data_IF_485693644202
#
_entry.id   IF_485693644202
#
_cell.length_a   1.000
_cell.length_b   1.000
_cell.length_c   1.000
_cell.angle_alpha   90.00
_cell.angle_beta   90.00
_cell.angle_gamma   90.00
#
_symmetry.space_group_name_H-M   'P 1'
#
loop_
_entity.id
_entity.type
_entity.pdbx_description
1 polymer ?
#
# COMPACT_ATOMS: atom_id res chain seq x y z
N UNK A 1 -30.57 -10.98 17.43
CA UNK A 1 -29.12 -10.13 16.81
C UNK A 1 -28.34 -9.64 17.53
N UNK A 2 -27.13 -10.42 17.48
CA UNK A 2 -26.16 -9.83 18.64
C UNK A 2 -25.97 -8.13 18.30
N UNK A 3 -25.97 -7.37 19.64
CA UNK A 3 -25.16 -6.33 19.73
C UNK A 3 -23.47 -5.82 19.20
N UNK A 4 -22.78 -4.97 18.74
CA UNK A 4 -21.42 -4.86 18.52
C UNK A 4 -21.25 -4.82 20.05
N UNK A 5 -19.83 -5.34 20.66
CA UNK A 5 -19.32 -5.03 21.86
C UNK A 5 -18.41 -4.20 21.97
N UNK A 6 -19.08 -3.24 22.76
CA UNK A 6 -18.90 -1.56 22.42
C UNK A 6 -18.52 -1.50 24.16
N UNK A 7 -17.17 -1.09 24.11
CA UNK A 7 -16.57 -0.39 25.76
C UNK A 7 -17.32 0.99 25.84
N UNK A 8 -17.76 0.86 27.74
CA UNK A 8 -18.81 1.74 27.99
C UNK A 8 -17.81 3.27 27.86
N UNK A 9 -16.70 3.24 27.89
CA UNK A 9 -16.09 4.63 27.61
C UNK A 9 -15.27 4.63 25.99
N UNK A 10 -15.63 4.31 24.99
CA UNK A 10 -15.73 4.80 23.70
C UNK A 10 -16.94 5.62 22.94
N UNK A 11 -16.40 6.63 22.11
CA UNK A 11 -17.35 7.82 22.14
C UNK A 11 -17.99 6.95 20.41
N UNK A 12 -18.50 7.18 20.45
CA UNK A 12 -19.14 6.81 18.93
C UNK A 12 -20.40 7.93 18.54
N UNK A 13 -20.11 8.49 16.93
CA UNK A 13 -21.03 9.19 16.50
C UNK A 13 -22.38 8.46 15.95
N UNK A 14 -23.77 9.54 16.11
CA UNK A 14 -24.80 8.40 15.95
C UNK A 14 -25.13 8.35 14.56
N UNK A 15 -24.46 9.15 13.50
CA UNK A 15 -24.13 8.87 12.31
C UNK A 15 -22.68 7.98 11.79
N UNK A 16 -22.72 6.84 12.26
CA UNK A 16 -21.85 6.00 12.34
C UNK A 16 -22.52 4.73 12.09
N UNK A 17 -21.59 3.71 11.27
CA UNK A 17 -22.71 2.47 10.88
C UNK A 17 -21.58 1.41 11.14
N UNK A 18 -21.66 0.39 12.07
CA UNK A 18 -21.12 -0.91 12.52
C UNK A 18 -21.66 -1.97 12.38
N UNK A 19 -21.42 -2.80 11.87
CA UNK A 19 -21.91 -3.95 12.04
C UNK A 19 -21.57 -4.59 13.02
N UNK A 20 -22.49 -5.64 13.91
CA UNK A 20 -23.40 -6.33 14.70
C UNK A 20 -21.90 -6.83 15.67
N UNK A 21 -20.98 -7.22 14.66
CA UNK A 21 -20.34 -8.59 15.02
C UNK A 21 -18.78 -7.33 15.19
N UNK A 22 -19.00 -5.82 15.27
CA UNK A 22 -17.83 -5.14 15.59
C UNK A 22 -17.22 -4.64 16.86
N UNK A 23 -16.05 -5.13 17.58
CA UNK A 23 -15.38 -4.80 19.12
C UNK A 23 -14.94 -3.32 18.91
N UNK A 24 -15.63 -2.66 19.64
CA UNK A 24 -14.44 -1.41 20.09
C UNK A 24 -14.52 -1.30 21.31
N UNK A 25 -12.80 -0.94 21.65
CA UNK A 25 -12.28 -0.97 22.69
C UNK A 25 -12.48 0.88 23.71
N UNK A 26 -11.96 0.64 24.73
CA UNK A 26 -11.59 1.94 25.48
C UNK A 26 -11.13 2.71 24.86
N UNK A 27 -11.97 3.87 24.88
CA UNK A 27 -12.04 5.37 24.85
C UNK A 27 -11.64 5.45 23.70
N UNK A 28 -11.86 4.56 22.55
CA UNK A 28 -11.95 4.92 20.95
C UNK A 28 -13.16 5.69 20.38
N UNK A 29 -12.92 6.87 19.94
CA UNK A 29 -13.58 8.03 19.41
C UNK A 29 -13.59 7.08 17.82
N UNK A 30 -15.28 7.10 17.40
CA UNK A 30 -15.70 6.97 15.70
C UNK A 30 -16.70 8.25 15.44
N UNK A 31 -15.91 8.95 14.22
CA UNK A 31 -16.63 10.09 14.12
C UNK A 31 -17.86 9.89 13.42
N UNK A 32 -18.57 10.93 12.65
CA UNK A 32 -19.71 10.66 11.68
C UNK A 32 -18.90 10.15 10.51
N UNK A 33 -19.99 9.42 9.64
CA UNK A 33 -19.73 8.69 8.31
C UNK A 33 -18.62 7.50 8.18
N UNK A 34 -18.13 7.44 9.40
CA UNK A 34 -17.68 6.04 9.26
C UNK A 34 -18.17 4.57 9.38
N UNK A 35 -18.18 3.84 8.51
CA UNK A 35 -18.42 2.18 8.37
C UNK A 35 -17.60 1.60 9.04
N UNK A 36 -18.36 0.24 9.29
CA UNK A 36 -17.01 -0.96 9.35
C UNK A 36 -17.97 -2.11 9.64
N UNK A 37 -17.46 -2.69 8.57
CA UNK A 37 -17.61 -3.93 8.41
C UNK A 37 -17.50 -5.31 9.41
N UNK A 38 -18.12 -6.35 8.83
CA UNK A 38 -18.15 -7.68 10.19
C UNK A 38 -16.80 -7.62 10.42
N UNK A 39 -17.01 -8.39 11.78
CA UNK A 39 -15.39 -8.98 12.23
C UNK A 39 -14.64 -7.87 13.16
N UNK A 40 -14.76 -6.45 12.13
CA UNK A 40 -13.41 -5.72 12.67
C UNK A 40 -13.30 -5.80 14.16
N UNK A 41 -12.27 -4.98 14.48
CA UNK A 41 -11.53 -4.78 16.50
C UNK A 41 -11.08 -3.78 16.11
N UNK A 42 -11.66 -2.60 17.06
CA UNK A 42 -11.32 -1.17 17.05
C UNK A 42 -10.19 -1.19 18.45
N UNK A 43 -8.91 -1.35 18.56
CA UNK A 43 -8.21 -1.00 19.98
C UNK A 43 -8.46 -0.07 20.66
N UNK A 44 -8.20 0.00 21.46
CA UNK A 44 -8.03 1.24 22.83
C UNK A 44 -7.62 2.73 22.06
N UNK A 45 -7.97 3.63 22.30
CA UNK A 45 -7.75 5.21 21.78
C UNK A 45 -7.52 5.27 20.49
N UNK A 46 -8.21 4.19 19.66
CA UNK A 46 -8.25 4.75 18.12
C UNK A 46 -9.41 5.69 17.63
N UNK A 47 -8.42 6.41 16.75
CA UNK A 47 -9.63 7.70 16.80
C UNK A 47 -9.74 6.89 14.78
N UNK A 48 -11.34 6.87 14.26
CA UNK A 48 -11.43 7.12 13.48
C UNK A 48 -12.60 7.97 13.24
N UNK A 49 -11.93 8.95 11.65
CA UNK A 49 -12.52 9.92 11.39
C UNK A 49 -13.40 9.60 9.55
N UNK A 50 -14.67 10.43 9.33
CA UNK A 50 -15.33 10.30 8.11
C UNK A 50 -15.01 11.10 7.41
N UNK A 51 -15.40 11.05 5.94
CA UNK A 51 -16.15 9.25 5.28
C UNK A 51 -14.87 8.57 5.40
N UNK A 52 -15.28 7.16 5.83
CA UNK A 52 -13.79 5.99 5.75
C UNK A 52 -14.85 4.82 6.05
N UNK A 53 -14.45 4.07 5.23
CA UNK A 53 -14.93 3.12 4.83
C UNK A 53 -14.10 1.73 5.54
N UNK A 54 -14.06 0.92 6.26
CA UNK A 54 -13.56 -0.36 6.59
C UNK A 54 -14.32 -1.55 6.17
N UNK A 55 -13.74 -2.71 5.56
CA UNK A 55 -14.29 -3.30 4.73
C UNK A 55 -14.13 -4.51 6.06
N UNK A 56 -14.16 -6.05 5.85
CA UNK A 56 -14.34 -6.56 7.18
C UNK A 56 -13.19 -7.38 7.53
N UNK A 57 -13.18 -8.09 9.01
CA UNK A 57 -12.16 -8.73 9.69
C UNK A 57 -10.70 -7.60 9.98
N UNK A 58 -10.68 -6.10 9.82
CA UNK A 58 -9.60 -5.48 9.74
C UNK A 58 -9.36 -5.69 11.69
N UNK A 59 -8.21 -4.92 11.89
CA UNK A 59 -8.05 -5.27 13.34
C UNK A 59 -6.55 -3.82 13.62
N UNK A 60 -7.41 -2.86 13.89
CA UNK A 60 -6.77 -1.68 14.28
C UNK A 60 -6.29 -2.02 15.77
N UNK A 61 -4.93 -1.64 15.86
CA UNK A 61 -4.10 -1.38 17.24
C UNK A 61 -4.12 0.12 17.61
N UNK A 62 -4.01 -0.29 18.93
CA UNK A 62 -4.13 1.17 19.94
C UNK A 62 -3.42 2.41 19.06
N UNK A 63 -4.13 3.69 19.64
CA UNK A 63 -3.37 5.15 19.19
C UNK A 63 -3.06 5.23 17.99
N UNK A 64 -4.12 3.96 16.76
CA UNK A 64 -4.42 4.63 15.12
C UNK A 64 -4.99 5.89 15.49
N UNK A 65 -4.80 6.38 14.12
CA UNK A 65 -5.41 7.76 13.50
C UNK A 65 -5.74 7.44 11.84
N UNK A 66 -7.43 7.17 11.96
CA UNK A 66 -7.96 7.21 10.28
C UNK A 66 -8.42 7.64 10.02
N UNK A 67 -8.53 8.44 8.88
CA UNK A 67 -9.92 8.82 8.25
C UNK A 67 -9.15 10.13 8.62
N UNK A 68 -8.32 11.21 9.21
CA UNK A 68 -8.08 12.59 8.96
C UNK A 68 -8.20 13.30 8.12
N UNK A 69 -8.31 14.71 8.11
CA UNK A 69 -8.00 15.13 7.08
C UNK A 69 -6.50 15.39 6.47
N UNK A 70 -6.19 15.41 4.86
CA UNK A 70 -4.84 15.45 4.44
C UNK A 70 -3.84 16.54 5.34
N UNK A 71 -2.81 16.64 5.23
CA UNK A 71 -1.34 16.95 5.68
C UNK A 71 -0.77 17.71 4.41
N UNK A 72 -2.02 18.23 3.68
CA UNK A 72 -1.59 18.95 2.66
C UNK A 72 -2.08 20.58 2.49
N UNK A 73 -1.47 21.98 2.57
CA UNK A 73 -2.30 23.11 2.77
C UNK A 73 -3.10 23.22 1.96
N UNK A 74 -3.30 22.58 0.93
CA UNK A 74 -4.35 23.54 0.37
C UNK A 74 -5.36 22.69 0.07
N UNK A 75 -5.76 21.23 1.18
CA UNK A 75 -6.73 20.88 1.68
C UNK A 75 -7.94 22.34 2.10
N UNK A 76 -9.09 22.25 1.75
CA UNK A 76 -10.05 23.37 2.79
C UNK A 76 -10.90 22.69 3.00
N UNK A 77 -11.15 21.39 3.44
CA UNK A 77 -12.51 21.31 4.21
C UNK A 77 -13.40 19.77 2.80
N UNK A 78 -12.83 19.68 1.79
CA UNK A 78 -13.45 18.91 0.71
C UNK A 78 -14.22 17.72 0.49
N UNK A 79 -14.43 17.24 0.56
CA UNK A 79 -15.66 15.67 0.88
C UNK A 79 -14.89 15.09 -0.02
N UNK A 80 -14.31 14.25 0.82
CA UNK A 80 -12.97 13.36 0.35
C UNK A 80 -12.88 12.28 1.05
N UNK A 81 -12.93 10.91 0.75
CA UNK A 81 -13.00 9.88 1.43
C UNK A 81 -10.97 9.20 1.41
N UNK A 82 -11.80 8.15 2.29
CA UNK A 82 -11.05 6.81 3.01
C UNK A 82 -11.72 5.64 2.76
N UNK A 83 -11.05 4.72 1.78
CA UNK A 83 -11.27 3.50 1.76
C UNK A 83 -10.41 2.09 1.95
N UNK A 84 -10.89 1.34 2.85
CA UNK A 84 -9.87 0.00 3.24
C UNK A 84 -10.70 -0.91 3.09
N UNK A 85 -10.32 -1.88 2.38
CA UNK A 85 -10.53 -3.03 2.31
C UNK A 85 -10.58 -4.34 3.18
N UNK A 86 -10.30 -5.54 3.50
CA UNK A 86 -10.86 -6.33 4.15
C UNK A 86 -9.05 -7.12 5.02
N UNK A 87 -9.28 -7.72 5.96
CA UNK A 87 -8.82 -8.64 6.66
C UNK A 87 -7.46 -7.57 7.05
N UNK A 88 -6.99 -6.56 7.00
CA UNK A 88 -5.67 -5.64 7.48
C UNK A 88 -5.63 -5.42 8.86
N UNK A 89 -4.21 -5.31 9.16
CA UNK A 89 -3.71 -5.61 10.42
C UNK A 89 -3.28 -3.84 10.59
N UNK A 90 -3.38 -3.13 11.25
CA UNK A 90 -2.89 -1.93 11.68
C UNK A 90 -2.66 -1.86 12.67
N UNK A 91 -1.08 -2.14 13.24
CA UNK A 91 -0.54 -1.70 14.43
C UNK A 91 -0.38 -0.06 14.61
N UNK A 92 0.00 0.17 16.30
CA UNK A 92 0.15 1.01 17.30
C UNK A 92 0.83 2.43 16.33
N UNK A 93 -0.06 3.44 16.86
CA UNK A 93 0.23 4.61 15.90
C UNK A 93 0.08 5.05 14.36
N UNK A 94 -0.59 4.02 13.79
CA UNK A 94 -0.24 4.31 12.03
C UNK A 94 -1.15 5.48 12.49
N UNK A 95 -1.10 6.37 11.30
CA UNK A 95 -1.45 7.08 10.52
C UNK A 95 -2.15 7.14 9.07
N UNK A 96 -3.24 7.20 8.74
CA UNK A 96 -3.67 7.08 6.84
C UNK A 96 -4.83 8.15 7.19
N UNK A 97 -4.08 8.77 5.99
CA UNK A 97 -5.50 10.16 5.80
C UNK A 97 -6.30 10.34 4.47
N UNK A 98 -7.37 10.63 4.41
CA UNK A 98 -8.28 10.88 3.49
C UNK A 98 -7.50 11.28 2.38
N UNK A 99 -8.40 11.20 1.25
CA UNK A 99 -7.91 11.55 -0.26
C UNK A 99 -8.06 13.32 -0.42
N UNK A 100 -7.59 13.45 -1.40
CA UNK A 100 -7.49 14.84 -1.91
C UNK A 100 -8.94 14.90 -2.85
N UNK A 101 -9.32 16.56 -3.57
CA UNK A 101 -10.02 16.59 -4.82
C UNK A 101 -8.88 16.83 -6.08
N UNK A 102 -7.64 17.13 -5.70
CA UNK A 102 -7.00 16.42 -6.74
C UNK A 102 -6.37 15.47 -7.63
N UNK A 103 -6.77 14.20 -6.88
CA UNK A 103 -6.83 13.04 -7.26
C UNK A 103 -8.05 11.88 -7.15
N UNK A 104 -8.70 12.60 -7.18
CA UNK A 104 -10.01 11.47 -7.37
C UNK A 104 -10.77 11.63 -5.99
N UNK A 105 -10.63 11.95 -4.89
CA UNK A 105 -10.80 12.18 -3.84
C UNK A 105 -11.03 11.47 -2.36
N UNK A 106 -10.03 10.46 -2.82
CA UNK A 106 -10.27 8.98 -2.18
C UNK A 106 -8.79 8.14 -2.06
N UNK A 107 -8.29 7.77 -1.19
CA UNK A 107 -7.08 7.26 -0.38
C UNK A 107 -8.00 5.70 -0.69
N UNK A 108 -6.75 4.82 -0.69
CA UNK A 108 -7.39 3.24 -0.94
C UNK A 108 -6.61 2.59 -0.39
N UNK A 109 -6.36 1.71 0.10
CA UNK A 109 -5.95 0.37 0.85
C UNK A 109 -6.86 -0.92 0.50
N UNK A 110 -6.24 -1.79 -0.06
CA UNK A 110 -6.61 -3.25 -0.34
C UNK A 110 -6.88 -4.19 1.01
N UNK A 111 -6.77 -5.28 0.60
CA UNK A 111 -6.81 -6.23 1.05
C UNK A 111 -5.36 -7.11 1.82
N UNK A 112 -6.07 -7.54 3.20
CA UNK A 112 -4.62 -8.34 3.94
C UNK A 112 -3.31 -7.73 3.93
N UNK A 113 -3.39 -6.80 4.46
CA UNK A 113 -2.19 -5.68 4.62
C UNK A 113 -1.96 -5.94 5.83
N UNK A 114 -0.50 -6.21 5.95
CA UNK A 114 0.44 -5.81 7.12
C UNK A 114 0.86 -4.21 7.32
N UNK A 115 0.58 -3.75 8.01
CA UNK A 115 0.91 -1.78 8.66
C UNK A 115 1.21 -2.47 9.31
N UNK A 116 2.86 -1.71 9.70
CA UNK A 116 3.29 -2.06 10.94
C UNK A 116 3.16 -0.81 12.02
N UNK A 117 3.57 -0.59 13.27
CA UNK A 117 3.62 0.62 13.89
C UNK A 117 4.40 1.96 13.29
N UNK A 118 3.87 2.84 14.01
CA UNK A 118 4.46 4.12 13.46
C UNK A 118 4.22 4.38 11.59
N UNK A 119 3.62 3.65 10.96
CA UNK A 119 3.53 3.64 9.67
C UNK A 119 2.06 5.01 8.91
N UNK A 120 2.78 5.81 8.23
CA UNK A 120 2.16 6.75 7.80
C UNK A 120 1.67 6.58 6.06
N UNK A 121 0.26 6.72 5.94
CA UNK A 121 -0.52 6.46 4.77
C UNK A 121 -0.54 7.81 4.54
N UNK A 122 -0.42 8.98 3.66
CA UNK A 122 -0.72 10.07 3.47
C UNK A 122 -2.05 9.95 1.84
N UNK A 123 -2.64 11.15 2.22
CA UNK A 123 -3.69 11.47 0.97
C UNK A 123 -3.70 10.85 -0.43
N UNK A 124 -4.31 10.12 -1.29
CA UNK A 124 -4.60 10.45 -2.28
C UNK A 124 -3.81 8.63 -2.66
N UNK A 125 -2.64 8.13 -1.59
CA UNK A 125 -2.44 6.74 -1.89
C UNK A 125 -3.14 5.45 -2.31
N UNK A 126 -2.96 4.88 -2.82
CA UNK A 126 -3.45 3.55 -3.50
C UNK A 126 -2.85 2.03 -2.76
N UNK A 127 -2.58 1.67 -2.01
CA UNK A 127 -2.05 0.26 -1.38
C UNK A 127 -2.98 -0.79 -2.05
N UNK A 128 -1.81 -1.31 -3.07
CA UNK A 128 -2.55 -3.10 -3.13
C UNK A 128 -3.01 -4.20 -1.72
N UNK A 129 -2.96 -5.06 -2.24
CA UNK A 129 -3.61 -6.69 -1.11
C UNK A 129 -2.11 -6.81 -1.02
N UNK A 130 -2.37 -7.53 0.90
CA UNK A 130 -0.96 -8.27 0.99
C UNK A 130 0.28 -7.74 1.16
N UNK A 131 0.33 -6.90 1.28
CA UNK A 131 1.81 -5.62 1.76
C UNK A 131 2.10 -5.91 2.80
N UNK A 132 3.34 -5.66 3.02
CA UNK A 132 3.78 -5.39 4.16
C UNK A 132 4.66 -4.12 4.20
N UNK A 133 4.05 -3.44 5.37
CA UNK A 133 4.86 -2.05 5.98
C UNK A 133 5.26 -1.99 7.05
N UNK A 134 6.82 -2.28 7.11
CA UNK A 134 7.55 -2.50 8.52
C UNK A 134 7.34 -1.20 9.09
N UNK A 135 7.94 -1.28 10.59
CA UNK A 135 8.10 0.16 11.59
C UNK A 135 8.52 1.13 10.93
N UNK A 136 7.58 2.48 10.80
CA UNK A 136 8.21 4.22 11.04
C UNK A 136 8.66 4.33 9.10
N UNK A 137 7.71 3.49 8.22
CA UNK A 137 7.50 3.40 6.98
C UNK A 137 6.04 4.88 6.50
N UNK A 138 6.70 5.68 5.72
CA UNK A 138 6.12 6.71 5.30
C UNK A 138 6.08 6.83 3.66
N UNK A 139 4.65 6.66 3.48
CA UNK A 139 4.28 7.12 1.93
C UNK A 139 3.70 8.81 2.12
N UNK A 140 4.81 9.21 1.48
CA UNK A 140 3.75 10.87 1.07
C UNK A 140 2.92 10.55 0.03
N UNK A 141 2.02 11.37 -0.60
CA UNK A 141 0.56 11.69 -0.92
C UNK A 141 0.70 11.08 -2.52
N UNK A 142 -0.23 10.22 -2.75
CA UNK A 142 -0.38 10.18 -4.35
C UNK A 142 0.49 8.73 -4.64
N UNK A 143 1.08 7.74 -3.96
CA UNK A 143 2.00 7.24 -4.00
C UNK A 143 0.93 5.60 -4.30
N UNK A 144 1.69 4.77 -4.87
CA UNK A 144 1.16 3.72 -6.04
C UNK A 144 1.95 2.70 -5.34
N UNK A 145 1.06 1.19 -4.47
CA UNK A 145 1.86 0.51 -3.99
C UNK A 145 1.03 -0.62 -5.12
N UNK A 146 1.59 -1.67 -5.34
CA UNK A 146 1.46 -2.86 -6.00
C UNK A 146 1.09 -3.72 -4.69
N UNK A 147 0.40 -5.24 -5.27
CA UNK A 147 0.06 -6.37 -4.25
C UNK A 147 1.82 -6.80 -4.11
N UNK A 148 1.79 -7.39 -2.93
CA UNK A 148 2.61 -7.89 -2.43
C UNK A 148 4.11 -7.59 -2.21
N UNK A 149 4.15 -6.19 -2.12
CA UNK A 149 5.13 -5.03 -1.98
C UNK A 149 5.38 -5.10 -0.77
N UNK A 150 6.92 -5.21 -0.16
CA UNK A 150 7.46 -5.32 1.00
C UNK A 150 8.37 -4.22 1.43
N UNK A 151 8.06 -2.97 2.23
CA UNK A 151 8.76 -1.78 2.39
C UNK A 151 9.56 -1.53 3.87
N UNK A 152 10.55 -2.43 3.73
CA UNK A 152 11.39 -2.09 4.91
C UNK A 152 11.55 -1.06 5.62
N UNK A 153 12.14 -1.12 7.24
CA UNK A 153 11.36 -0.02 8.43
C UNK A 153 12.15 0.91 8.07
N UNK A 154 11.62 2.24 8.26
CA UNK A 154 12.01 3.49 8.17
C UNK A 154 12.08 3.53 6.42
N UNK A 155 11.04 3.08 5.33
CA UNK A 155 11.11 3.34 4.36
C UNK A 155 10.65 4.43 4.18
N UNK A 156 11.33 5.68 3.20
CA UNK A 156 10.66 7.06 2.66
C UNK A 156 10.06 6.75 1.44
N UNK A 157 8.97 7.25 0.75
CA UNK A 157 8.56 7.05 -0.32
C UNK A 157 7.82 8.45 -0.85
N UNK A 158 8.92 8.96 -1.56
CA UNK A 158 8.31 10.39 -2.02
C UNK A 158 7.00 10.22 -3.17
N UNK A 159 6.45 11.77 -2.78
CA UNK A 159 5.09 12.05 -3.61
C UNK A 159 4.85 11.55 -4.71
N UNK A 160 3.76 10.86 -5.77
CA UNK A 160 3.86 10.29 -6.99
C UNK A 160 4.64 9.39 -7.08
N UNK A 161 5.40 8.79 -6.31
CA UNK A 161 6.42 7.07 -6.72
C UNK A 161 4.98 6.09 -6.87
N UNK A 162 5.27 5.21 -7.90
CA UNK A 162 4.78 3.64 -7.88
C UNK A 162 6.17 2.51 -7.59
N UNK A 163 5.65 1.90 -6.61
CA UNK A 163 6.22 0.64 -6.44
C UNK A 163 5.09 -0.75 -6.64
N UNK A 164 6.34 -1.57 -7.89
CA UNK A 164 5.66 -2.14 -8.67
C UNK A 164 5.18 -3.70 -7.84
N UNK A 165 4.23 -4.32 -8.07
CA UNK A 165 3.83 -5.62 -7.38
C UNK A 165 5.32 -6.23 -7.04
N UNK A 166 5.10 -7.20 -5.83
CA UNK A 166 6.41 -8.76 -5.64
C UNK A 166 7.54 -7.49 -4.99
N UNK A 167 7.99 -6.19 -5.37
CA UNK A 167 9.05 -5.47 -5.05
C UNK A 167 9.15 -5.49 -3.40
N UNK A 168 10.56 -5.17 -2.98
CA UNK A 168 10.63 -5.00 -1.98
C UNK A 168 11.93 -3.86 -1.58
N UNK A 169 11.83 -3.06 -0.77
CA UNK A 169 12.97 -2.23 -0.03
C UNK A 169 13.73 -2.81 1.09
N UNK A 170 14.88 -2.29 1.31
CA UNK A 170 15.56 -2.58 2.62
C UNK A 170 15.28 -1.82 3.55
N UNK A 171 15.98 -1.62 4.97
CA UNK A 171 15.78 -0.99 5.71
C UNK A 171 16.30 0.50 5.28
N UNK A 172 15.39 1.74 6.08
CA UNK A 172 16.46 2.79 5.84
C UNK A 172 16.42 3.75 4.52
N UNK A 173 15.27 2.77 3.50
CA UNK A 173 15.54 3.52 1.50
C UNK A 173 14.89 4.77 1.27
N UNK A 174 15.56 5.33 1.05
CA UNK A 174 14.58 6.55 0.60
C UNK A 174 14.47 6.39 -1.40
N UNK A 175 13.12 6.47 -1.21
CA UNK A 175 12.22 6.07 -2.90
C UNK A 175 11.94 7.58 -3.16
N UNK A 176 12.89 8.15 -4.31
CA UNK A 176 12.35 9.34 -4.98
C UNK A 176 12.26 8.60 -6.72
N UNK A 177 12.04 7.51 -6.74
CA UNK A 177 12.26 7.29 -8.28
C UNK A 177 10.96 5.83 -8.30
N UNK A 178 10.20 5.29 -9.36
CA UNK A 178 9.51 4.47 -9.19
C UNK A 178 10.36 3.15 -9.47
N UNK A 179 9.92 2.14 -8.07
CA UNK A 179 10.49 0.60 -8.42
C UNK A 179 9.70 -0.15 -9.21
N UNK A 180 10.26 -0.67 -10.45
CA UNK A 180 9.17 -1.63 -11.13
C UNK A 180 9.20 -2.66 -10.46
N UNK A 181 7.97 -3.99 -10.91
CA UNK A 181 7.90 -5.23 -9.96
C UNK A 181 8.72 -6.30 -9.99
N UNK A 182 8.42 -6.88 -8.66
CA UNK A 182 9.76 -7.90 -8.91
C UNK A 182 11.15 -6.87 -8.02
N UNK A 183 11.08 -6.29 -8.07
CA UNK A 183 13.08 -5.51 -8.13
C UNK A 183 13.11 -5.20 -6.12
N UNK A 184 14.21 -5.81 -6.08
CA UNK A 184 14.78 -5.50 -4.65
C UNK A 184 15.41 -4.16 -4.72
N UNK A 185 15.91 -3.03 -3.69
CA UNK A 185 16.25 -1.89 -4.21
C UNK A 185 16.51 -1.44 -2.57
N UNK A 186 17.62 -0.31 -1.93
CA UNK A 186 17.77 -0.06 -0.62
C UNK A 186 18.59 0.89 -0.80
N UNK A 187 18.99 1.63 0.12
CA UNK A 187 19.86 2.99 0.75
C UNK A 187 19.62 4.13 0.06
N UNK A 188 20.46 5.04 0.84
CA UNK A 188 20.06 6.58 0.21
C UNK A 188 21.20 6.77 0.27
N UNK A 189 21.39 7.40 -1.46
CA UNK A 189 20.79 7.09 -2.87
C UNK A 189 20.36 5.66 -2.59
N UNK A 190 19.14 5.26 -3.50
CA UNK A 190 18.54 4.14 -3.89
C UNK A 190 18.89 3.73 -4.74
N UNK A 191 19.14 1.89 -5.14
CA UNK A 191 20.43 1.44 -5.97
C UNK A 191 19.38 -0.40 -6.23
N UNK A 192 19.08 -1.05 -6.83
CA UNK A 192 18.57 -1.55 -7.29
C UNK A 192 19.79 -3.04 -7.38
N UNK A 193 19.46 -4.12 -6.48
CA UNK A 193 20.09 -5.13 -6.01
C UNK A 193 19.60 -6.65 -6.51
N UNK A 194 19.05 -6.46 -7.51
CA UNK A 194 18.27 -7.86 -8.30
C UNK A 194 16.71 -7.89 -8.08
N UNK A 195 16.11 -9.50 -8.10
CA UNK A 195 14.67 -9.51 -7.81
C UNK A 195 14.84 -10.07 -6.55
N UNK A 196 13.42 -9.78 -5.81
CA UNK A 196 13.12 -10.49 -5.14
C UNK A 196 12.62 -12.20 -4.94
N UNK A 197 13.88 -12.75 -5.33
CA UNK A 197 13.55 -14.53 -5.72
C UNK A 197 13.17 -15.11 -4.44
N UNK A 198 13.29 -14.90 -3.39
CA UNK A 198 12.65 -15.22 -2.32
C UNK A 198 11.28 -15.15 -1.99
N UNK A 199 10.67 -13.84 -2.07
CA UNK A 199 9.54 -13.46 -2.07
C UNK A 199 8.21 -14.11 -2.98
N UNK A 200 9.32 -14.00 -4.47
CA UNK A 200 8.58 -14.84 -5.28
C UNK A 200 8.78 -16.19 -5.08
N UNK A 201 9.12 -16.77 -4.77
CA UNK A 201 9.37 -18.43 -4.18
C UNK A 201 7.99 -18.69 -3.26
N UNK A 202 8.43 -17.96 -2.13
CA UNK A 202 6.98 -18.13 -1.30
C UNK A 202 5.49 -18.23 -1.77
N UNK A 203 5.32 -16.97 -2.37
CA UNK A 203 4.32 -17.55 -3.41
C UNK A 203 3.86 -17.81 -4.78
N UNK A 204 4.74 -18.73 -5.00
CA UNK A 204 4.51 -20.04 -5.95
C UNK A 204 4.97 -19.85 -6.95
N UNK A 205 5.70 -18.55 -7.66
CA UNK A 205 6.11 -18.77 -8.68
C UNK A 205 7.27 -19.94 -9.01
N UNK A 206 7.24 -20.29 -9.83
CA UNK A 206 8.36 -21.82 -10.14
C UNK A 206 9.26 -21.20 -10.62
N UNK A 207 10.59 -22.29 -10.56
CA UNK A 207 12.11 -22.16 -10.94
C UNK A 207 12.21 -21.05 -12.38
N UNK A 208 11.30 -21.69 -12.93
CA UNK A 208 11.59 -20.90 -14.75
C UNK A 208 10.91 -19.88 -14.39
N UNK A 209 9.60 -19.47 -14.32
CA UNK A 209 9.49 -18.18 -13.76
C UNK A 209 10.13 -17.27 -12.90
N UNK A 210 10.70 -17.35 -12.02
CA UNK A 210 11.62 -17.09 -11.34
C UNK A 210 12.99 -16.46 -12.09
N UNK A 211 13.37 -17.62 -13.18
CA UNK A 211 14.82 -16.83 -13.75
C UNK A 211 14.12 -16.50 -14.99
N UNK A 212 12.79 -16.53 -15.58
CA UNK A 212 12.18 -15.40 -16.67
C UNK A 212 12.75 -13.77 -16.42
N UNK A 213 11.73 -13.66 -14.68
CA UNK A 213 11.47 -12.64 -14.04
C UNK A 213 13.25 -12.28 -14.13
N UNK A 214 14.26 -13.03 -14.01
CA UNK A 214 15.51 -12.33 -13.59
C UNK A 214 16.42 -12.10 -14.80
N UNK A 215 16.02 -12.66 -15.60
CA UNK A 215 16.40 -12.37 -17.29
C UNK A 215 15.78 -10.84 -18.07
N UNK A 216 14.56 -10.19 -17.68
CA UNK A 216 13.75 -9.59 -17.58
C UNK A 216 14.85 -8.26 -16.50
N UNK A 217 15.49 -8.73 -15.37
CA UNK A 217 15.97 -7.82 -14.80
C UNK A 217 17.21 -7.16 -15.47
N UNK A 218 17.87 -8.21 -16.00
CA UNK A 218 19.44 -7.61 -16.59
C UNK A 218 18.59 -7.18 -18.28
N UNK A 219 17.69 -7.27 -18.67
CA UNK A 219 17.35 -6.38 -19.61
C UNK A 219 17.23 -4.99 -19.26
N UNK A 220 16.37 -5.13 -18.41
CA UNK A 220 15.90 -3.59 -18.25
C UNK A 220 17.09 -2.43 -17.31
N UNK A 221 18.25 -3.64 -16.78
CA UNK A 221 19.56 -2.87 -15.91
C UNK A 221 20.57 -3.21 -16.00
N UNK A 222 21.17 -4.20 -17.04
CA UNK A 222 22.30 -4.82 -17.29
C UNK A 222 22.97 -4.86 -18.61
N UNK A 223 21.71 -4.06 -19.59
CA UNK A 223 22.36 -4.63 -21.37
C UNK A 223 22.69 -3.30 -21.49
N UNK A 224 22.99 -2.24 -20.98
CA UNK A 224 22.95 -0.84 -21.82
C UNK A 224 21.83 0.09 -22.23
N UNK A 225 20.74 -0.95 -22.31
CA UNK A 225 19.20 -0.51 -23.15
C UNK A 225 18.97 1.20 -22.46
N UNK A 226 17.87 1.86 -23.28
CA UNK A 226 17.36 3.07 -22.67
C UNK A 226 16.05 2.25 -22.24
N UNK A 227 15.19 3.23 -21.63
CA UNK A 227 14.14 2.62 -20.58
C UNK A 227 13.14 2.37 -22.16
N UNK A 228 13.33 2.91 -23.07
CA UNK A 228 12.59 2.54 -24.72
C UNK A 228 12.25 1.61 -24.90
N UNK A 229 13.91 0.85 -25.21
CA UNK A 229 14.66 -0.32 -26.10
C UNK A 229 14.26 -1.14 -24.80
N UNK A 230 14.54 -1.42 -23.44
CA UNK A 230 13.94 -2.26 -22.43
C UNK A 230 13.04 -2.56 -22.70
N UNK A 231 11.83 -1.56 -22.47
CA UNK A 231 10.42 -1.66 -22.59
C UNK A 231 9.99 -2.45 -23.87
N UNK A 232 10.35 -2.34 -24.91
CA UNK A 232 10.62 -2.77 -26.14
C UNK A 232 10.17 -4.22 -26.20
N UNK A 233 11.66 -4.63 -25.63
CA UNK A 233 12.59 -5.91 -25.56
C UNK A 233 11.27 -6.80 -24.97
N UNK A 234 11.21 -6.27 -23.81
CA UNK A 234 10.22 -7.13 -22.71
C UNK A 234 8.76 -6.94 -23.02
N UNK A 235 8.05 -6.44 -23.66
CA UNK A 235 7.17 -6.43 -24.64
C UNK A 235 6.68 -7.31 -25.59
N UNK A 236 7.83 -7.52 -26.65
CA UNK A 236 8.55 -9.09 -27.56
C UNK A 236 7.98 -10.23 -27.05
N UNK A 237 9.20 -10.24 -25.73
CA UNK A 237 9.11 -11.47 -24.86
C UNK A 237 8.11 -11.85 -24.10
N UNK A 238 7.18 -10.71 -23.78
CA UNK A 238 6.30 -11.23 -22.88
C UNK A 238 4.96 -11.50 -23.90
N UNK A 239 5.01 -11.49 -25.23
CA UNK A 239 4.23 -11.72 -26.17
C UNK A 239 4.27 -13.12 -26.96
N UNK A 240 5.41 -13.82 -25.87
CA UNK A 240 5.82 -15.15 -26.79
C UNK A 240 4.79 -16.33 -26.37
N UNK A 241 4.45 -16.65 -24.96
CA UNK A 241 3.36 -17.27 -24.33
C UNK A 241 2.67 -16.94 -23.40
N UNK A 242 1.86 -17.47 -22.80
CA UNK A 242 1.29 -17.18 -21.59
C UNK A 242 1.53 -17.27 -20.48
N UNK A 243 2.87 -17.95 -20.60
CA UNK A 243 4.21 -18.15 -19.04
C UNK A 243 4.68 -16.38 -18.84
N UNK A 244 5.11 -16.28 -20.58
CA UNK A 244 5.81 -14.72 -20.68
C UNK A 244 4.89 -13.34 -20.31
N UNK A 245 3.69 -13.54 -20.79
CA UNK A 245 2.58 -12.39 -20.09
C UNK A 245 2.43 -12.71 -18.83
N UNK A 246 2.37 -13.24 -18.21
CA UNK A 246 2.30 -14.02 -16.77
C UNK A 246 3.20 -12.83 -15.90
N UNK A 247 3.96 -13.36 -16.20
CA UNK A 247 5.63 -13.06 -15.69
C UNK A 247 5.96 -11.54 -15.91
N UNK A 248 5.79 -11.32 -17.07
CA UNK A 248 6.68 -9.69 -17.86
C UNK A 248 5.24 -8.92 -18.10
N UNK A 249 4.06 -8.98 -18.60
CA UNK A 249 3.11 -8.25 -18.51
C UNK A 249 2.92 -6.94 -17.26
N UNK A 250 3.06 -7.55 -16.07
CA UNK A 250 3.09 -6.25 -14.83
C UNK A 250 4.23 -5.61 -15.42
N UNK A 251 5.51 -5.94 -15.43
CA UNK A 251 6.45 -5.28 -15.81
C UNK A 251 6.52 -4.48 -17.06
N UNK A 252 5.94 -4.57 -17.59
CA UNK A 252 5.56 -4.23 -19.15
C UNK A 252 4.81 -2.86 -19.18
N UNK A 253 3.54 -3.52 -18.36
CA UNK A 253 2.92 -2.17 -18.14
C UNK A 253 3.11 -1.23 -17.09
N UNK A 254 3.75 -1.49 -16.35
CA UNK A 254 4.46 -0.70 -14.72
C UNK A 254 5.20 0.18 -15.81
N UNK A 255 6.04 -0.45 -16.32
CA UNK A 255 7.34 0.68 -17.30
C UNK A 255 6.72 1.62 -18.76
N UNK A 256 5.40 1.54 -18.63
CA UNK A 256 4.71 2.20 -19.73
C UNK A 256 3.86 3.27 -18.70
N UNK A 257 3.78 3.02 -17.57
CA UNK A 257 2.97 4.20 -16.87
C UNK A 257 4.12 4.79 -15.65
N UNK A 258 4.71 4.47 -15.49
CA UNK A 258 6.41 5.18 -14.84
C UNK A 258 6.63 6.76 -15.10
N UNK A 259 6.25 7.70 -14.21
CA UNK A 259 6.35 9.20 -14.45
C UNK A 259 7.41 9.49 -13.92
N UNK A 260 8.01 8.99 -13.11
CA UNK A 260 9.14 10.10 -12.08
C UNK A 260 10.30 9.17 -12.72
N UNK A 261 10.53 8.18 -13.71
CA UNK A 261 11.83 7.59 -14.24
C UNK A 261 11.94 6.01 -13.34
N UNK A 262 12.32 5.26 -13.24
CA UNK A 262 12.73 4.04 -12.46
C UNK A 262 13.98 4.64 -11.95
N UNK A 263 14.28 3.75 -10.04
CA UNK A 263 15.21 3.35 -9.09
C UNK A 263 16.43 2.65 -9.94
N UNK A 264 17.70 2.99 -10.13
CA UNK A 264 18.72 2.60 -11.18
C UNK A 264 19.96 2.49 -9.93
#
# INVERSE_FOLDING_TARGET
>A
MEQPRIHPTAVIDDAAELDSSVEVGPYAVIGPRVRIGAGCKVGAHVVLEGPTTLGENNRLYPFCSVGAAPQDKKYAGEDTALEIGNGNTIRECVTINRGTVQDGGTTRVGDDNWIMAYVHIAHDCVVGNHTIFANTTNLAGHVHIGDWVILGGNSQVHQFCKIGAHAMTGTGSIVLQDIPPYVMASGNPLATHGINSEGLRRRGFTPEEITLIRRAYKTLYRQGLTLAEAREALQAQAATDATHEKCLGPLVRFLGDATRGIAR
#
